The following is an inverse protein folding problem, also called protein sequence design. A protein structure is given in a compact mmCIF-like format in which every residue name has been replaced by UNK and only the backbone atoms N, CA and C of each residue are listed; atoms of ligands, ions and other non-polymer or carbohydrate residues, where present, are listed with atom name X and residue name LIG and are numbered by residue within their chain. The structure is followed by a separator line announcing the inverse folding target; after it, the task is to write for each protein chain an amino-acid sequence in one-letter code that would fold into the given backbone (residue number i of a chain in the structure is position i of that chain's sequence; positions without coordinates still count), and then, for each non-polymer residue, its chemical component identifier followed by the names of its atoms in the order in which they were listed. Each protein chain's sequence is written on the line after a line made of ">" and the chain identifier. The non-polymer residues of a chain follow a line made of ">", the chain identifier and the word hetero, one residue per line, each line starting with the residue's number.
data_IF_321752632647
#
_entry.id   IF_321752632647
#
_cell.length_a   1.000
_cell.length_b   1.000
_cell.length_c   1.000
_cell.angle_alpha   90.00
_cell.angle_beta   90.00
_cell.angle_gamma   90.00
#
_symmetry.space_group_name_H-M   'P 1'
#
loop_
_entity.id
_entity.type
_entity.pdbx_description
1 polymer ?
#
# COMPACT_ATOMS: atom_id res chain seq x y z
N UNK A 1 4.77 -35.43 61.76
CA UNK A 1 2.76 -35.16 61.98
C UNK A 1 3.17 -33.98 61.94
N UNK A 2 2.08 -33.36 61.08
CA UNK A 2 1.47 -32.14 60.75
C UNK A 2 0.61 -31.49 62.54
N UNK A 3 0.40 -30.23 62.62
CA UNK A 3 -0.18 -29.15 61.90
C UNK A 3 0.29 -28.21 62.21
N UNK A 4 0.18 -27.11 61.37
CA UNK A 4 -0.67 -25.56 61.74
C UNK A 4 0.46 -24.70 62.69
N UNK A 5 0.40 -23.31 62.43
CA UNK A 5 -0.08 -22.34 62.53
C UNK A 5 0.03 -21.18 61.01
N UNK A 6 -1.53 -20.49 61.75
CA UNK A 6 -1.64 -19.46 60.66
C UNK A 6 -1.09 -18.29 60.14
N UNK A 7 -0.86 -17.92 59.19
CA UNK A 7 -0.30 -16.84 58.78
C UNK A 7 -1.07 -15.78 57.32
N UNK A 8 -2.50 -14.98 57.42
CA UNK A 8 -2.68 -13.85 56.37
C UNK A 8 -1.33 -13.03 56.33
N UNK A 9 -0.65 -13.08 55.24
CA UNK A 9 -0.27 -11.15 54.86
C UNK A 9 -0.10 -11.30 53.58
N UNK A 10 -1.27 -10.09 53.19
CA UNK A 10 -0.76 -9.81 51.54
C UNK A 10 0.24 -9.07 51.33
N UNK A 11 0.88 -9.38 49.79
CA UNK A 11 1.72 -9.04 49.45
C UNK A 11 1.73 -8.61 48.02
N UNK A 12 0.48 -7.55 47.62
CA UNK A 12 0.70 -6.96 46.12
C UNK A 12 2.21 -6.95 46.07
N UNK A 13 2.54 -7.59 44.43
CA UNK A 13 3.96 -6.98 43.81
C UNK A 13 3.01 -7.15 42.21
N UNK A 14 2.78 -5.88 42.17
CA UNK A 14 2.21 -5.03 41.27
C UNK A 14 3.42 -5.80 39.95
N UNK A 15 2.54 -6.64 38.78
CA UNK A 15 2.82 -6.47 37.65
C UNK A 15 2.88 -5.60 36.19
N UNK A 16 3.86 -4.91 37.23
CA UNK A 16 4.48 -3.78 35.79
C UNK A 16 4.33 -3.86 34.37
N UNK A 17 3.36 -4.00 33.75
CA UNK A 17 2.96 -3.88 32.50
C UNK A 17 4.01 -3.03 31.91
N UNK A 18 5.42 -3.51 31.69
CA UNK A 18 5.98 -2.65 30.86
C UNK A 18 5.93 -2.82 28.96
N UNK A 19 5.00 -2.49 28.37
CA UNK A 19 4.78 -2.13 27.17
C UNK A 19 5.67 -1.80 26.71
N UNK A 20 6.59 -2.11 26.63
CA UNK A 20 8.08 -1.43 25.54
C UNK A 20 7.66 -1.83 24.24
N UNK A 21 6.85 -0.71 23.81
CA UNK A 21 7.16 -0.73 22.17
C UNK A 21 8.37 -0.61 21.70
N UNK A 22 9.17 -1.54 21.78
CA UNK A 22 10.66 -1.57 21.20
C UNK A 22 10.58 -1.12 20.04
N UNK A 23 10.95 -0.26 18.99
CA UNK A 23 11.18 0.09 17.87
C UNK A 23 12.28 -0.23 17.86
N UNK A 24 12.47 -1.67 17.00
CA UNK A 24 13.77 -2.12 16.37
C UNK A 24 13.63 -1.57 15.03
N UNK A 25 15.57 -1.35 14.60
CA UNK A 25 15.93 -0.56 13.80
C UNK A 25 16.36 -2.34 12.86
N UNK A 26 16.74 -1.84 11.50
CA UNK A 26 16.84 -3.05 10.57
C UNK A 26 18.60 -2.70 10.60
N UNK A 27 18.96 -3.73 10.63
CA UNK A 27 20.65 -4.03 10.39
C UNK A 27 21.08 -3.62 8.93
N UNK A 28 21.88 -3.50 8.64
CA UNK A 28 22.68 -2.87 7.27
C UNK A 28 22.48 -3.93 6.20
N UNK A 29 22.54 -5.36 6.55
CA UNK A 29 21.75 -6.74 5.97
C UNK A 29 20.49 -6.51 5.98
N UNK A 30 19.69 -6.61 6.57
CA UNK A 30 18.23 -6.07 6.44
C UNK A 30 17.58 -5.31 5.77
N UNK A 31 18.66 -4.11 6.12
CA UNK A 31 17.91 -2.75 4.81
C UNK A 31 18.88 -2.97 3.51
N UNK A 32 19.62 -3.88 3.27
CA UNK A 32 19.82 -4.19 1.93
C UNK A 32 19.01 -5.48 1.45
N UNK A 33 18.51 -6.12 2.14
CA UNK A 33 17.13 -7.31 1.68
C UNK A 33 15.85 -6.49 1.22
N UNK A 34 15.56 -5.50 2.24
CA UNK A 34 14.31 -4.60 1.76
C UNK A 34 14.68 -3.75 0.67
N UNK A 35 16.19 -2.96 0.48
CA UNK A 35 16.55 -2.22 -0.55
C UNK A 35 16.31 -3.29 -2.19
N UNK A 36 16.73 -4.26 -2.36
CA UNK A 36 16.53 -5.60 -3.18
C UNK A 36 15.03 -5.54 -3.70
N UNK A 37 14.20 -5.90 -2.89
CA UNK A 37 12.85 -6.29 -2.69
C UNK A 37 12.02 -4.86 -3.33
N UNK A 38 12.56 -3.90 -2.97
CA UNK A 38 12.41 -2.30 -3.58
C UNK A 38 12.35 -2.16 -4.67
N UNK A 39 13.70 -2.25 -5.34
CA UNK A 39 14.26 -2.34 -6.49
C UNK A 39 14.28 -2.94 -7.27
N UNK A 40 13.74 -4.66 -7.39
CA UNK A 40 13.58 -5.72 -7.65
C UNK A 40 12.22 -4.81 -8.71
N UNK A 41 12.57 -5.16 -10.39
CA UNK A 41 11.53 -5.19 -10.95
C UNK A 41 10.71 -6.67 -11.48
N UNK A 42 9.05 -5.86 -11.49
CA UNK A 42 7.85 -7.18 -11.03
C UNK A 42 6.95 -6.91 -12.40
N UNK A 43 7.04 -8.33 -13.10
CA UNK A 43 6.10 -8.11 -13.85
C UNK A 43 4.84 -7.94 -13.72
N UNK A 44 3.80 -7.12 -13.92
CA UNK A 44 2.44 -7.08 -13.98
C UNK A 44 1.16 -7.09 -14.95
N UNK A 45 0.91 -8.54 -15.36
CA UNK A 45 0.39 -9.06 -16.22
C UNK A 45 -0.84 -8.76 -16.22
N UNK A 46 -1.92 -8.26 -17.40
CA UNK A 46 -3.42 -7.72 -17.48
C UNK A 46 -4.06 -9.21 -17.66
N UNK A 47 -5.39 -9.13 -17.25
CA UNK A 47 -6.22 -10.08 -17.27
C UNK A 47 -6.67 -10.69 -18.48
N UNK A 48 -6.82 -11.53 -19.12
CA UNK A 48 -7.45 -11.99 -20.48
C UNK A 48 -8.94 -11.49 -20.54
N UNK A 49 -9.29 -10.91 -21.08
CA UNK A 49 -8.82 -10.82 -23.05
C UNK A 49 -8.79 -8.92 -22.79
N UNK A 50 -7.43 -8.93 -22.07
CA UNK A 50 -7.57 -7.62 -22.41
C UNK A 50 -5.90 -7.69 -23.10
N UNK A 51 -6.15 -6.57 -23.73
CA UNK A 51 -4.40 -6.15 -24.77
C UNK A 51 -3.87 -5.28 -24.15
N UNK A 52 -3.55 -4.87 -23.08
CA UNK A 52 -2.61 -4.10 -22.19
C UNK A 52 -1.50 -5.29 -22.06
N UNK A 53 -0.53 -4.29 -22.06
CA UNK A 53 1.00 -5.13 -22.02
C UNK A 53 0.99 -5.72 -20.81
N UNK A 54 2.35 -6.48 -20.84
CA UNK A 54 2.76 -6.96 -18.93
C UNK A 54 3.76 -5.34 -18.93
N UNK A 55 3.47 -4.80 -17.95
CA UNK A 55 3.76 -3.62 -17.10
C UNK A 55 5.19 -4.48 -16.43
N UNK A 56 6.57 -3.46 -16.79
CA UNK A 56 7.35 -3.86 -15.55
C UNK A 56 7.87 -3.32 -14.71
N UNK A 57 7.60 -3.16 -13.32
CA UNK A 57 7.76 -2.08 -12.27
C UNK A 57 8.70 -2.59 -11.41
N UNK A 58 9.24 -1.39 -10.79
CA UNK A 58 9.64 -1.50 -9.41
C UNK A 58 8.85 -0.93 -8.01
N UNK A 59 8.51 -1.91 -6.89
CA UNK A 59 7.81 -1.34 -5.85
C UNK A 59 8.48 0.09 -5.75
N UNK A 60 9.42 0.79 -5.49
CA UNK A 60 9.69 2.03 -4.88
C UNK A 60 9.37 2.99 -6.12
N UNK A 61 9.37 3.00 -7.00
CA UNK A 61 9.31 3.82 -8.44
C UNK A 61 7.68 3.56 -8.40
N UNK A 62 6.74 2.93 -8.75
CA UNK A 62 5.35 3.07 -8.14
C UNK A 62 4.67 3.51 -6.89
N UNK A 63 5.14 3.37 -6.29
CA UNK A 63 5.23 3.59 -4.82
C UNK A 63 5.29 5.11 -4.43
N UNK A 64 6.54 6.17 -5.32
CA UNK A 64 6.58 7.35 -5.00
C UNK A 64 5.78 8.16 -5.62
N UNK A 65 4.58 7.76 -7.14
CA UNK A 65 3.86 8.19 -8.05
C UNK A 65 2.86 7.94 -6.88
N UNK A 66 2.22 6.83 -6.35
CA UNK A 66 1.00 6.93 -5.66
C UNK A 66 1.13 8.07 -4.14
N UNK A 67 2.46 8.03 -4.00
CA UNK A 67 2.44 8.85 -2.68
C UNK A 67 2.55 10.20 -3.24
N UNK A 68 2.85 10.88 -4.01
CA UNK A 68 2.99 11.89 -5.05
C UNK A 68 1.89 12.44 -5.28
N UNK A 69 0.61 11.86 -5.81
CA UNK A 69 -0.61 11.85 -5.89
C UNK A 69 -1.58 12.10 -4.98
N UNK A 70 -1.28 11.17 -4.38
CA UNK A 70 -1.64 11.37 -2.80
C UNK A 70 -1.92 12.46 -2.24
N UNK A 71 -0.71 13.34 -1.87
CA UNK A 71 -0.10 14.77 -1.54
C UNK A 71 -0.76 15.47 -2.31
N UNK A 72 -0.88 15.11 -3.52
CA UNK A 72 -1.95 16.28 -4.80
C UNK A 72 -3.29 16.37 -4.58
N UNK A 73 -3.68 15.24 -3.74
CA UNK A 73 -5.06 15.30 -3.87
C UNK A 73 -5.53 15.23 -2.41
N UNK A 74 -4.52 15.76 -1.52
CA UNK A 74 -4.68 15.96 -0.16
C UNK A 74 -5.23 15.26 0.52
N UNK A 75 -4.52 13.90 0.26
CA UNK A 75 -5.21 12.38 0.94
C UNK A 75 -3.66 12.24 2.16
N UNK A 76 -4.05 12.37 3.05
CA UNK A 76 -2.60 12.30 4.39
C UNK A 76 -2.56 10.61 4.83
N UNK A 77 -1.26 10.30 4.45
CA UNK A 77 -1.12 9.39 5.48
C UNK A 77 -0.17 9.01 6.38
N UNK A 78 -0.15 7.85 7.49
CA UNK A 78 0.64 8.34 8.61
C UNK A 78 1.71 6.99 8.22
N UNK A 79 1.72 6.26 7.48
CA UNK A 79 3.06 5.03 7.20
C UNK A 79 2.65 4.35 6.10
N UNK A 80 3.77 3.79 5.70
CA UNK A 80 3.88 2.63 4.38
C UNK A 80 4.73 1.49 5.28
N UNK A 81 3.91 0.10 4.48
CA UNK A 81 4.54 -0.79 5.70
C UNK A 81 5.23 -1.99 4.83
N UNK A 82 6.05 -2.46 4.55
CA UNK A 82 5.94 -4.06 3.83
C UNK A 82 5.44 -5.01 5.10
N UNK A 83 4.33 -5.97 4.55
CA UNK A 83 3.67 -6.88 5.35
C UNK A 83 4.13 -8.74 4.52
N UNK A 84 3.39 -9.22 4.92
CA UNK A 84 3.55 -10.74 4.66
C UNK A 84 4.97 -11.59 5.05
N UNK A 85 5.03 -12.39 4.10
CA UNK A 85 6.17 -13.30 3.77
C UNK A 85 7.75 -12.32 3.34
N UNK A 86 7.50 -11.28 2.85
CA UNK A 86 8.22 -10.41 2.37
C UNK A 86 9.09 -9.61 3.28
N UNK A 87 8.22 -9.44 4.33
CA UNK A 87 8.77 -8.89 5.49
C UNK A 87 9.47 -9.83 6.44
N UNK A 88 8.62 -10.93 6.58
CA UNK A 88 9.74 -12.00 7.07
C UNK A 88 11.06 -12.17 6.72
N UNK A 89 11.16 -11.93 5.34
CA UNK A 89 12.64 -12.42 4.35
C UNK A 89 13.39 -11.14 5.22
N UNK A 90 13.08 -9.96 5.30
CA UNK A 90 13.97 -9.21 5.31
C UNK A 90 14.58 -9.61 6.59
N UNK A 91 13.68 -9.67 7.54
CA UNK A 91 13.74 -9.85 9.05
C UNK A 91 14.80 -11.33 9.45
N UNK A 92 14.99 -12.32 8.54
CA UNK A 92 15.04 -13.49 9.07
C UNK A 92 16.54 -13.92 8.14
N UNK A 93 17.42 -14.09 8.95
CA UNK A 93 19.08 -14.40 8.80
C UNK A 93 18.95 -15.85 7.93
N UNK A 94 18.53 -16.68 6.75
CA UNK A 94 17.91 -17.56 6.72
C UNK A 94 17.95 -17.61 4.61
N UNK A 95 19.15 -17.80 4.09
CA UNK A 95 19.56 -18.02 2.84
C UNK A 95 17.80 -18.58 1.67
N UNK A 96 17.54 -19.51 2.70
CA UNK A 96 16.91 -20.36 1.88
C UNK A 96 14.48 -19.83 1.78
N UNK A 97 15.02 -18.78 3.16
CA UNK A 97 13.60 -18.11 3.38
C UNK A 97 13.36 -17.97 1.71
N UNK A 98 12.07 -18.56 1.54
CA UNK A 98 11.48 -17.66 0.38
C UNK A 98 10.13 -16.85 0.70
N UNK A 99 9.71 -15.69 -0.44
CA UNK A 99 8.35 -14.90 -0.39
C UNK A 99 7.98 -15.38 -1.76
N UNK A 100 6.82 -14.92 -1.42
CA UNK A 100 5.69 -15.41 -2.86
C UNK A 100 5.28 -13.72 -3.17
N UNK A 101 4.47 -13.35 -2.70
CA UNK A 101 3.81 -11.72 -2.84
C UNK A 101 4.71 -10.83 -1.71
N UNK A 102 4.53 -9.67 -2.36
CA UNK A 102 4.79 -8.50 -1.88
C UNK A 102 3.86 -7.31 -1.40
N UNK A 103 3.40 -7.40 -0.36
CA UNK A 103 2.27 -7.07 0.52
C UNK A 103 2.89 -5.46 0.90
N UNK A 104 2.03 -4.73 0.46
CA UNK A 104 2.48 -2.99 0.81
C UNK A 104 1.29 -2.89 1.70
N UNK A 105 1.37 -1.83 3.10
CA UNK A 105 -0.19 -1.31 3.78
C UNK A 105 0.34 -0.06 3.79
N UNK A 106 -0.49 0.69 3.31
CA UNK A 106 -0.38 2.18 3.44
C UNK A 106 -1.65 3.26 4.19
N UNK A 107 -1.27 3.48 5.61
CA UNK A 107 -2.25 4.04 6.65
C UNK A 107 -2.41 4.95 6.21
N UNK A 108 -3.64 5.42 5.16
CA UNK A 108 -4.23 6.70 5.12
C UNK A 108 -4.95 6.89 6.20
N UNK A 109 -4.90 8.19 6.47
CA UNK A 109 -5.31 9.06 7.88
C UNK A 109 -6.48 10.23 7.15
N UNK A 110 -6.90 10.25 6.23
CA UNK A 110 -8.59 10.86 5.55
C UNK A 110 -9.13 9.80 5.41
N UNK A 111 -10.54 9.69 5.92
CA UNK A 111 -11.07 8.83 5.92
C UNK A 111 -11.77 8.47 4.32
N UNK A 112 -12.14 7.20 4.12
CA UNK A 112 -11.96 6.78 3.04
C UNK A 112 -13.73 7.24 2.14
N UNK A 113 -14.78 7.26 3.53
CA UNK A 113 -15.91 8.20 2.63
C UNK A 113 -15.97 10.05 2.75
N UNK A 114 -15.19 10.28 2.87
CA UNK A 114 -14.73 11.91 3.28
C UNK A 114 -14.76 12.34 1.67
N UNK A 115 -15.65 13.30 1.38
CA UNK A 115 -15.69 13.62 0.17
C UNK A 115 -14.52 14.80 -0.27
N UNK A 116 -13.85 15.54 -1.49
CA UNK A 116 -12.72 15.69 -1.60
C UNK A 116 -13.26 16.49 -2.82
N UNK A 117 -12.75 17.84 -3.37
CA UNK A 117 -13.69 18.37 -4.48
C UNK A 117 -12.35 18.13 -5.36
N UNK A 118 -12.71 17.74 -6.82
CA UNK A 118 -11.67 17.10 -7.74
C UNK A 118 -12.27 17.35 -8.99
N UNK A 119 -11.37 17.73 -10.31
CA UNK A 119 -12.06 17.68 -11.38
C UNK A 119 -11.58 16.37 -12.00
N UNK A 120 -11.30 15.49 -11.42
CA UNK A 120 -11.41 14.19 -12.21
C UNK A 120 -12.18 13.70 -12.07
N UNK A 121 -12.02 13.22 -13.54
CA UNK A 121 -13.71 12.34 -14.42
C UNK A 121 -15.06 13.85 -14.92
N UNK A 122 -14.14 15.16 -14.80
CA UNK A 122 -15.11 16.02 -14.78
C UNK A 122 -14.60 15.93 -16.53
N UNK A 123 -16.36 16.45 -17.18
CA UNK A 123 -16.11 16.39 -18.41
C UNK A 123 -15.62 17.87 -19.11
N UNK A 124 -15.98 18.26 -18.40
CA UNK A 124 -16.35 20.67 -18.89
C UNK A 124 -15.23 20.68 -17.42
N UNK A 125 -14.48 19.92 -16.97
CA UNK A 125 -13.08 20.83 -16.02
C UNK A 125 -14.12 21.00 -14.44
N UNK A 126 -15.07 21.13 -14.70
CA UNK A 126 -15.82 21.61 -13.60
C UNK A 126 -15.49 21.05 -12.28
N UNK A 127 -15.09 21.13 -10.82
CA UNK A 127 -14.64 20.84 -9.91
C UNK A 127 -16.54 20.01 -9.50
N UNK A 128 -16.01 18.87 -8.79
CA UNK A 128 -17.30 17.87 -8.19
C UNK A 128 -16.76 16.88 -6.78
N UNK A 129 -18.00 16.85 -6.31
CA UNK A 129 -17.40 16.10 -4.45
C UNK A 129 -17.28 14.91 -5.23
N UNK A 130 -16.02 14.05 -4.83
CA UNK A 130 -16.02 12.76 -4.61
C UNK A 130 -15.30 12.05 -3.54
N UNK A 131 -15.60 10.95 -3.13
CA UNK A 131 -15.32 9.81 -1.78
C UNK A 131 -13.60 9.62 -2.10
N UNK A 132 -12.87 9.81 -1.19
CA UNK A 132 -11.15 9.34 -1.08
C UNK A 132 -11.11 7.78 -1.65
N UNK A 133 -11.70 6.99 -1.34
CA UNK A 133 -12.06 5.93 -1.95
C UNK A 133 -12.09 5.80 -3.76
N UNK A 134 -12.77 6.12 -3.72
CA UNK A 134 -12.68 6.47 -5.29
C UNK A 134 -12.05 7.36 -6.01
N UNK A 135 -10.75 8.13 -5.32
CA UNK A 135 -9.92 9.16 -5.95
C UNK A 135 -8.98 7.93 -5.45
N UNK A 136 -8.59 7.47 -4.19
CA UNK A 136 -7.38 6.13 -4.67
C UNK A 136 -7.23 5.73 -5.54
N UNK A 137 -8.80 4.83 -6.15
CA UNK A 137 -8.40 4.12 -7.42
C UNK A 137 -7.93 4.64 -7.99
N UNK A 138 -9.08 6.15 -8.87
CA UNK A 138 -8.29 6.92 -9.55
C UNK A 138 -6.61 7.01 -9.88
N UNK A 139 -6.06 7.30 -8.29
CA UNK A 139 -4.61 7.62 -8.46
C UNK A 139 -4.10 5.92 -8.72
N UNK A 140 -4.30 4.88 -8.47
CA UNK A 140 -3.72 3.48 -8.77
C UNK A 140 -3.64 3.61 -9.86
N UNK A 141 -4.88 3.65 -10.96
CA UNK A 141 -5.36 3.65 -12.50
C UNK A 141 -4.04 4.45 -13.11
N UNK A 142 -4.00 6.02 -12.83
CA UNK A 142 -3.38 6.99 -13.33
C UNK A 142 -1.57 6.64 -13.35
N UNK A 143 -1.54 5.96 -12.14
CA UNK A 143 0.10 5.86 -11.86
C UNK A 143 0.56 4.52 -13.20
N UNK A 144 -0.58 3.54 -13.55
CA UNK A 144 -0.59 1.94 -14.35
C UNK A 144 -0.21 2.45 -15.72
N UNK A 145 -1.21 3.34 -16.00
CA UNK A 145 -1.32 4.31 -17.28
C UNK A 145 -0.07 5.17 -17.07
N UNK A 146 0.48 5.69 -16.50
CA UNK A 146 1.60 6.57 -16.76
C UNK A 146 2.93 5.04 -16.88
N UNK A 147 2.64 4.09 -16.66
CA UNK A 147 3.64 2.66 -16.90
C UNK A 147 3.64 2.44 -18.23
N UNK A 148 1.99 2.53 -18.79
CA UNK A 148 1.74 2.04 -19.66
C UNK A 148 1.66 2.74 -21.27
N UNK A 149 2.11 4.31 -20.79
CA UNK A 149 2.18 5.29 -21.94
C UNK A 149 3.78 5.52 -21.92
N UNK A 150 4.85 5.28 -21.39
CA UNK A 150 6.27 5.23 -20.82
C UNK A 150 6.30 4.07 -21.72
N UNK A 151 5.70 2.89 -22.38
CA UNK A 151 5.74 1.88 -22.77
C UNK A 151 5.52 1.99 -24.18
N UNK A 152 4.24 2.99 -24.80
CA UNK A 152 4.12 3.31 -26.24
C UNK A 152 4.87 4.85 -26.36
N UNK A 153 5.93 4.96 -27.37
CA UNK A 153 6.98 6.00 -27.87
C UNK A 153 5.99 7.19 -27.59
N UNK A 154 6.62 8.21 -27.29
CA UNK A 154 6.44 9.57 -26.77
C UNK A 154 5.84 10.23 -27.93
N UNK A 155 4.20 9.91 -28.22
CA UNK A 155 3.51 11.19 -28.64
C UNK A 155 2.05 11.63 -27.29
N UNK A 156 1.80 12.62 -27.55
CA UNK A 156 0.28 13.15 -26.80
C UNK A 156 0.88 13.22 -24.88
N UNK A 157 1.84 14.09 -24.51
CA UNK A 157 1.04 14.45 -23.05
C UNK A 157 -0.05 15.27 -23.12
N UNK A 158 -1.18 15.21 -22.06
CA UNK A 158 -2.19 16.17 -21.65
C UNK A 158 -3.11 15.75 -22.36
N UNK A 159 -3.67 14.46 -22.34
CA UNK A 159 -5.32 13.80 -22.35
C UNK A 159 -5.81 13.35 -21.01
N UNK A 160 -7.46 14.05 -20.61
CA UNK A 160 -8.00 13.74 -19.40
C UNK A 160 -8.50 12.85 -20.22
N UNK A 161 -7.98 11.58 -19.36
CA UNK A 161 -8.32 10.24 -19.46
C UNK A 161 -10.67 9.49 -18.93
N UNK A 162 -11.18 9.65 -19.83
CA UNK A 162 -12.50 9.19 -19.21
C UNK A 162 -12.37 8.20 -18.67
N UNK A 163 -13.49 8.74 -17.33
CA UNK A 163 -13.34 7.52 -16.21
C UNK A 163 -13.11 5.92 -16.60
N UNK A 164 -14.30 5.87 -18.03
CA UNK A 164 -15.06 4.61 -18.77
C UNK A 164 -13.22 3.90 -18.57
N UNK A 165 -12.37 4.95 -19.23
CA UNK A 165 -11.02 4.35 -20.14
C UNK A 165 -9.92 3.94 -18.28
N UNK A 166 -10.51 4.55 -17.44
CA UNK A 166 -9.32 4.49 -16.13
C UNK A 166 -9.99 3.24 -15.25
N UNK A 167 -11.26 3.13 -15.56
CA UNK A 167 -11.85 1.60 -15.15
C UNK A 167 -11.51 0.19 -15.60
N UNK A 168 -11.37 0.35 -17.34
CA UNK A 168 -10.70 -0.70 -18.09
C UNK A 168 -9.93 -0.68 -17.57
N UNK A 169 -8.34 0.28 -17.38
CA UNK A 169 -7.47 -0.45 -16.93
C UNK A 169 -7.10 -1.05 -15.49
N UNK A 170 -8.34 -0.44 -14.60
CA UNK A 170 -8.32 -1.18 -13.29
C UNK A 170 -8.64 -1.99 -13.42
N UNK A 171 -9.21 -3.01 -14.26
CA UNK A 171 -9.83 -4.09 -14.37
C UNK A 171 -9.07 -5.23 -15.19
N UNK A 172 -8.32 -4.52 -15.87
CA UNK A 172 -7.43 -4.84 -16.88
C UNK A 172 -6.40 -5.70 -15.81
N UNK A 173 -5.91 -4.97 -14.84
CA UNK A 173 -5.08 -5.42 -13.55
C UNK A 173 -4.88 -5.28 -12.52
N UNK A 174 -6.06 -5.26 -11.73
CA UNK A 174 -6.54 -5.71 -10.41
C UNK A 174 -6.89 -7.19 -11.08
N UNK A 175 -6.90 -7.98 -9.60
CA UNK A 175 -6.79 -9.26 -9.96
C UNK A 175 -7.79 -9.47 -8.48
N UNK A 176 -8.10 -8.35 -7.39
CA UNK A 176 -8.99 -8.24 -6.54
C UNK A 176 -9.25 -6.85 -6.39
N UNK A 177 -10.63 -6.12 -5.90
CA UNK A 177 -10.61 -4.50 -5.36
C UNK A 177 -11.82 -5.14 -4.39
N UNK A 178 -11.27 -4.87 -3.08
CA UNK A 178 -12.08 -5.59 -2.08
C UNK A 178 -12.45 -4.09 -1.15
N UNK A 179 -13.51 -3.69 -0.83
CA UNK A 179 -14.06 -2.59 0.31
C UNK A 179 -14.89 -2.99 0.99
N UNK A 180 -14.14 -2.93 2.45
CA UNK A 180 -14.67 -3.46 3.96
C UNK A 180 -15.01 -2.18 4.24
N UNK A 181 -16.37 -1.83 4.69
CA UNK A 181 -16.74 -1.10 5.71
C UNK A 181 -17.49 -1.61 6.76
N UNK A 182 -17.42 -1.19 8.00
CA UNK A 182 -18.17 -1.45 9.13
C UNK A 182 -18.68 -0.08 9.31
N UNK A 183 -20.10 0.06 9.61
CA UNK A 183 -21.06 0.78 10.70
C UNK A 183 -20.38 1.40 11.56
#
# INVERSE_FOLDING_TARGET
>A
MHVSHTSSNSNNNNATNNNNNSKFYLTSEQTDKLKVILDRSIPICSSPPSSFPTLNLTPRCFLRQVLYKLKEYSIDITSIRLNGGAASYVLVNDSNFVYRDIDILIHIKTPLSSEQKTTLFSSNNEPYLCDVWTIIKYIICSCLLEHITNIKTSEQQSQQYTHHYLSTILDAYAKKNIKISSE
#
